data_IF_703057169869
#
_entry.id   IF_703057169869
#
_cell.length_a   1.000
_cell.length_b   1.000
_cell.length_c   1.000
_cell.angle_alpha   90.00
_cell.angle_beta   90.00
_cell.angle_gamma   90.00
#
_symmetry.space_group_name_H-M   'P 1'
#
loop_
_entity.id
_entity.type
_entity.pdbx_description
1 polymer ?
#
# COMPACT_ATOMS: atom_id res chain seq x y z
N UNK A 1 -34.61 -51.46 35.16
CA UNK A 1 -34.55 -50.00 34.44
C UNK A 1 -35.46 -49.37 34.71
N UNK A 2 -35.08 -47.92 35.22
CA UNK A 2 -36.06 -47.35 35.39
C UNK A 2 -36.63 -46.23 34.43
N UNK A 3 -37.83 -46.29 34.27
CA UNK A 3 -38.64 -45.88 33.15
C UNK A 3 -38.89 -44.25 33.83
N UNK A 4 -38.23 -43.70 32.52
CA UNK A 4 -37.83 -41.66 32.32
C UNK A 4 -39.42 -41.93 32.79
N UNK A 5 -40.68 -41.08 33.36
CA UNK A 5 -41.69 -40.27 33.36
C UNK A 5 -41.39 -38.50 33.22
N UNK A 6 -41.12 -38.82 31.98
CA UNK A 6 -41.01 -36.96 31.41
C UNK A 6 -42.20 -36.26 32.02
N UNK A 7 -41.90 -35.77 33.11
CA UNK A 7 -43.04 -34.53 33.87
C UNK A 7 -43.06 -33.02 32.87
N UNK A 8 -43.98 -32.83 32.62
CA UNK A 8 -44.50 -31.70 31.90
C UNK A 8 -43.46 -30.37 31.93
N UNK A 9 -42.52 -30.31 33.38
CA UNK A 9 -41.66 -29.59 34.05
C UNK A 9 -40.27 -29.47 33.17
N UNK A 10 -40.22 -30.75 32.30
CA UNK A 10 -38.72 -31.05 31.68
C UNK A 10 -38.77 -30.44 30.44
N UNK A 11 -40.24 -30.74 29.82
CA UNK A 11 -39.93 -30.19 28.25
C UNK A 11 -39.99 -28.64 28.66
N UNK A 12 -40.68 -27.96 28.96
CA UNK A 12 -40.42 -26.50 29.64
C UNK A 12 -38.91 -26.34 29.89
N UNK A 13 -39.00 -26.88 30.17
CA UNK A 13 -37.01 -26.62 30.73
C UNK A 13 -36.15 -26.69 29.22
N UNK A 14 -36.07 -27.58 28.68
CA UNK A 14 -35.55 -27.99 27.51
C UNK A 14 -36.04 -27.06 26.16
N UNK A 15 -36.85 -26.54 26.37
CA UNK A 15 -37.70 -25.36 25.91
C UNK A 15 -36.86 -24.11 25.80
N UNK A 16 -37.03 -23.58 27.00
CA UNK A 16 -36.50 -22.80 27.82
C UNK A 16 -34.72 -22.36 27.14
N UNK A 17 -33.50 -23.81 27.34
CA UNK A 17 -32.56 -23.65 27.16
C UNK A 17 -32.32 -23.99 25.66
N UNK A 18 -33.19 -24.17 24.65
CA UNK A 18 -33.14 -24.24 23.11
C UNK A 18 -33.76 -22.87 23.05
N UNK A 19 -34.38 -22.21 23.90
CA UNK A 19 -34.54 -20.23 23.41
C UNK A 19 -33.59 -19.51 24.09
N UNK A 20 -32.51 -19.97 24.76
CA UNK A 20 -31.27 -19.63 25.72
C UNK A 20 -30.05 -19.63 24.54
N UNK A 21 -30.09 -21.06 23.57
CA UNK A 21 -28.90 -21.29 23.10
C UNK A 21 -29.12 -20.77 21.68
N UNK A 22 -30.45 -20.44 21.18
CA UNK A 22 -30.37 -19.67 19.58
C UNK A 22 -30.31 -18.13 19.99
N UNK A 23 -30.73 -17.33 21.22
CA UNK A 23 -30.28 -16.27 21.85
C UNK A 23 -28.49 -16.01 21.71
N UNK A 24 -28.06 -17.11 22.61
CA UNK A 24 -26.58 -16.52 22.89
C UNK A 24 -25.85 -17.00 21.32
N UNK A 25 -26.56 -17.90 20.61
CA UNK A 25 -25.88 -17.40 19.22
C UNK A 25 -25.96 -16.41 18.47
N UNK A 26 -27.38 -16.05 18.43
CA UNK A 26 -27.16 -14.36 18.12
C UNK A 26 -26.33 -13.38 18.76
N UNK A 27 -26.49 -13.50 19.82
CA UNK A 27 -25.58 -12.60 20.63
C UNK A 27 -24.47 -12.47 20.17
N UNK A 28 -23.70 -13.68 20.39
CA UNK A 28 -22.14 -14.27 19.82
C UNK A 28 -22.41 -13.99 17.84
N UNK A 29 -23.13 -13.79 17.42
CA UNK A 29 -22.80 -13.51 15.81
C UNK A 29 -22.62 -11.79 15.84
N UNK A 30 -23.60 -11.09 16.50
CA UNK A 30 -23.17 -9.77 17.22
C UNK A 30 -21.94 -9.55 17.51
N UNK A 31 -21.82 -10.03 18.44
CA UNK A 31 -20.27 -10.01 18.61
C UNK A 31 -19.04 -10.03 17.73
N UNK A 32 -19.31 -11.35 17.57
CA UNK A 32 -18.25 -11.46 16.21
C UNK A 32 -18.14 -10.13 15.15
N UNK A 33 -19.28 -9.73 14.98
CA UNK A 33 -19.70 -8.60 13.77
C UNK A 33 -19.10 -7.42 14.43
N UNK A 34 -19.43 -6.75 15.76
CA UNK A 34 -18.57 -5.60 16.20
C UNK A 34 -17.12 -6.14 16.67
N UNK A 35 -16.71 -7.36 16.67
CA UNK A 35 -15.26 -7.70 17.55
C UNK A 35 -14.44 -7.66 16.34
N UNK A 36 -14.96 -7.39 14.92
CA UNK A 36 -14.37 -7.99 13.79
C UNK A 36 -13.05 -6.66 13.24
N UNK A 37 -12.39 -6.21 13.92
CA UNK A 37 -11.64 -5.17 13.72
C UNK A 37 -10.74 -5.11 12.43
N UNK A 38 -11.09 -6.27 11.74
CA UNK A 38 -10.39 -6.92 10.05
C UNK A 38 -11.65 -7.12 9.36
N UNK A 39 -12.78 -6.82 9.71
CA UNK A 39 -13.94 -6.30 8.61
C UNK A 39 -14.32 -5.23 7.86
N UNK A 40 -13.73 -4.19 8.67
CA UNK A 40 -13.01 -2.91 8.17
C UNK A 40 -11.47 -3.41 7.25
N UNK A 41 -11.71 -4.47 6.69
CA UNK A 41 -10.34 -4.93 6.03
C UNK A 41 -10.05 -3.82 4.83
N UNK A 42 -8.95 -3.15 4.68
CA UNK A 42 -8.37 -2.16 3.67
C UNK A 42 -8.25 -2.38 2.59
N UNK A 43 -9.18 -3.02 1.93
CA UNK A 43 -9.75 -3.48 0.73
C UNK A 43 -9.98 -2.47 -0.25
N UNK A 44 -11.18 -2.26 0.14
CA UNK A 44 -11.82 -1.27 -1.03
C UNK A 44 -11.42 0.63 -0.94
N UNK A 45 -11.32 0.33 0.47
CA UNK A 45 -10.72 2.16 0.66
C UNK A 45 -9.23 2.13 -0.03
N UNK A 46 -8.47 1.25 0.24
CA UNK A 46 -6.98 0.98 -0.05
C UNK A 46 -7.01 0.95 -1.89
N UNK A 47 -7.90 -0.17 -2.18
CA UNK A 47 -7.95 -0.61 -3.99
C UNK A 47 -8.91 1.28 -4.66
N UNK A 48 -9.87 1.51 -4.24
CA UNK A 48 -10.14 2.64 -4.76
C UNK A 48 -8.98 4.09 -4.51
N UNK A 49 -8.08 3.96 -3.50
CA UNK A 49 -7.04 5.30 -4.02
C UNK A 49 -6.20 4.59 -4.63
N UNK A 50 -5.72 3.71 -4.63
CA UNK A 50 -4.64 2.78 -5.61
C UNK A 50 -5.15 2.84 -7.20
N UNK A 51 -6.21 2.25 -7.17
CA UNK A 51 -6.81 2.89 -8.64
C UNK A 51 -7.12 4.10 -9.07
N UNK A 52 -7.06 5.03 -8.20
CA UNK A 52 -7.19 6.38 -8.66
C UNK A 52 -5.46 7.05 -8.62
N UNK A 53 -4.62 6.69 -8.17
CA UNK A 53 -3.45 6.57 -8.26
C UNK A 53 -2.70 6.54 -9.45
N UNK A 54 -3.31 5.15 -10.01
CA UNK A 54 -3.15 3.97 -11.38
C UNK A 54 -3.52 5.02 -12.24
N UNK A 55 -4.45 5.27 -11.98
CA UNK A 55 -5.29 6.25 -13.26
C UNK A 55 -4.39 7.71 -13.24
N UNK A 56 -3.98 8.18 -12.85
CA UNK A 56 -3.47 9.10 -12.49
C UNK A 56 -1.87 9.33 -13.00
N UNK A 57 -1.31 7.58 -12.80
CA UNK A 57 0.08 7.21 -13.46
C UNK A 57 -0.32 6.80 -14.79
N UNK A 58 -1.41 6.84 -15.57
CA UNK A 58 -1.65 6.53 -16.74
C UNK A 58 -1.67 4.72 -16.80
N UNK A 59 -1.72 4.16 -15.84
CA UNK A 59 -2.10 2.73 -16.02
C UNK A 59 -3.51 1.97 -15.74
N UNK A 60 -4.10 2.19 -17.36
CA UNK A 60 -5.84 1.75 -17.46
C UNK A 60 -5.57 0.21 -17.33
N UNK A 61 -6.15 -0.31 -16.97
CA UNK A 61 -7.15 -1.64 -17.39
C UNK A 61 -6.01 -3.05 -16.45
N UNK A 62 -5.26 -2.74 -15.57
CA UNK A 62 -4.26 -3.90 -14.77
C UNK A 62 -5.11 -4.82 -13.72
N UNK A 63 -5.01 -5.70 -13.85
CA UNK A 63 -5.56 -6.65 -12.94
C UNK A 63 -4.73 -6.69 -11.64
N UNK A 64 -4.40 -5.68 -10.76
CA UNK A 64 -3.31 -6.28 -9.74
C UNK A 64 -4.17 -7.01 -8.76
N UNK A 65 -3.21 -8.05 -7.88
CA UNK A 65 -3.45 -9.12 -6.62
C UNK A 65 -3.36 -8.04 -5.76
N UNK A 66 -3.74 -8.61 -4.46
CA UNK A 66 -3.87 -7.75 -3.41
C UNK A 66 -2.81 -7.55 -2.48
N UNK A 67 -1.30 -8.08 -3.00
CA UNK A 67 -0.04 -7.62 -2.61
C UNK A 67 0.46 -6.55 -3.73
N UNK A 68 0.26 -6.63 -5.08
CA UNK A 68 0.57 -5.69 -5.88
C UNK A 68 -0.40 -4.28 -5.76
N UNK A 69 -1.43 -4.30 -4.92
CA UNK A 69 -2.44 -3.12 -4.69
C UNK A 69 -1.57 -2.61 -3.16
N UNK A 70 -1.41 -3.13 -2.72
CA UNK A 70 -0.44 -2.92 -1.38
C UNK A 70 0.62 -2.20 -2.27
N UNK A 71 1.38 -2.58 -2.79
CA UNK A 71 2.78 -1.55 -3.42
C UNK A 71 2.56 -0.81 -4.19
N UNK A 72 1.27 -0.62 -4.69
CA UNK A 72 0.73 0.54 -5.58
C UNK A 72 0.42 1.74 -4.81
N UNK A 73 -0.34 1.45 -3.60
CA UNK A 73 -0.36 2.46 -2.78
C UNK A 73 0.83 3.01 -1.80
N UNK A 74 2.03 2.48 -2.13
CA UNK A 74 3.47 3.47 -1.86
C UNK A 74 4.30 4.08 -2.60
N UNK A 75 3.07 4.00 -4.54
CA UNK A 75 3.91 5.01 -5.23
C UNK A 75 3.03 6.28 -5.19
N UNK A 76 4.59 7.29 -5.34
CA UNK A 76 3.91 8.62 -5.67
C UNK A 76 4.39 8.97 -6.87
N UNK A 77 3.20 9.94 -7.39
CA UNK A 77 2.90 10.36 -8.79
C UNK A 77 4.09 11.77 -8.35
N UNK A 78 5.00 11.55 -9.08
CA UNK A 78 5.87 12.94 -10.06
C UNK A 78 5.24 14.13 -9.82
N UNK A 79 4.53 14.45 -10.30
CA UNK A 79 3.60 15.95 -10.13
C UNK A 79 3.16 16.41 -8.70
N UNK A 80 3.12 15.43 -8.02
CA UNK A 80 3.34 15.52 -6.76
C UNK A 80 3.63 16.42 -5.45
N UNK A 81 4.87 16.16 -6.11
CA UNK A 81 6.72 16.69 -5.70
C UNK A 81 6.43 18.30 -5.67
N UNK A 82 6.69 18.81 -4.81
CA UNK A 82 6.79 20.77 -4.92
C UNK A 82 8.01 20.85 -5.03
N UNK A 83 9.33 19.77 -4.84
CA UNK A 83 10.48 20.28 -4.86
C UNK A 83 11.50 20.23 -6.35
N UNK A 84 12.08 21.66 -6.73
CA UNK A 84 12.40 21.30 -7.89
C UNK A 84 14.25 21.63 -7.53
N UNK A 85 15.12 21.07 -8.69
CA UNK A 85 16.36 21.42 -8.63
C UNK A 85 16.54 23.01 -8.18
N UNK A 86 15.73 24.12 -9.11
CA UNK A 86 16.20 25.13 -8.54
C UNK A 86 15.84 25.50 -6.76
N UNK A 87 15.82 24.58 -6.23
CA UNK A 87 15.31 25.22 -4.73
C UNK A 87 16.55 24.32 -4.06
N UNK A 88 17.69 23.61 -4.33
CA UNK A 88 18.97 23.44 -3.75
C UNK A 88 20.28 24.18 -4.32
N UNK A 89 20.43 24.77 -3.03
CA UNK A 89 21.89 25.54 -3.31
C UNK A 89 22.76 24.84 -3.07
N UNK A 90 24.09 25.14 -3.50
CA UNK A 90 25.51 24.68 -3.31
C UNK A 90 25.64 23.39 -3.49
N UNK A 91 25.04 22.73 -4.29
CA UNK A 91 25.10 21.39 -4.93
C UNK A 91 25.53 20.94 -6.30
N UNK A 92 25.69 21.94 -6.95
CA UNK A 92 25.19 21.89 -8.35
C UNK A 92 26.43 20.87 -9.04
N UNK A 93 27.42 20.86 -8.38
CA UNK A 93 27.96 19.68 -8.94
C UNK A 93 27.77 17.83 -8.86
N UNK A 94 27.43 17.93 -7.43
CA UNK A 94 26.22 16.88 -7.12
C UNK A 94 25.04 16.59 -8.40
N UNK A 95 24.25 17.61 -8.28
CA UNK A 95 22.81 17.51 -9.12
C UNK A 95 23.34 17.11 -11.07
N UNK A 96 24.41 17.85 -11.15
CA UNK A 96 24.76 17.55 -12.66
C UNK A 96 25.56 15.74 -12.89
N UNK A 97 25.83 15.88 -11.86
CA UNK A 97 26.36 14.03 -11.78
C UNK A 97 25.12 13.04 -11.99
N UNK A 98 24.63 13.65 -10.51
CA UNK A 98 23.33 12.82 -10.94
C UNK A 98 22.22 12.84 -12.09
N UNK A 99 21.82 13.80 -12.71
CA UNK A 99 21.62 14.22 -14.25
C UNK A 99 22.04 13.21 -14.90
N UNK A 100 23.34 13.50 -15.37
CA UNK A 100 24.02 12.80 -16.14
C UNK A 100 23.49 11.05 -15.95
N UNK A 101 23.92 10.79 -14.75
CA UNK A 101 24.30 9.20 -13.81
C UNK A 101 22.73 8.53 -14.02
N UNK A 102 21.94 9.40 -13.64
CA UNK A 102 20.46 8.50 -13.30
C UNK A 102 19.52 9.12 -14.59
N UNK A 103 19.17 10.00 -14.42
CA UNK A 103 18.16 10.90 -15.16
C UNK A 103 18.04 10.49 -16.92
N UNK A 104 19.53 10.88 -17.32
CA UNK A 104 19.96 10.74 -18.71
C UNK A 104 19.68 9.00 -19.23
N UNK A 105 19.90 7.99 -18.76
CA UNK A 105 19.48 6.78 -19.12
C UNK A 105 18.04 6.81 -18.96
N UNK A 106 16.93 7.17 -18.18
CA UNK A 106 15.72 7.04 -17.47
C UNK A 106 15.41 7.30 -18.93
N UNK A 107 15.87 8.92 -19.62
CA UNK A 107 14.95 9.56 -20.55
C UNK A 107 15.50 8.62 -22.19
N UNK A 108 16.57 8.56 -22.21
CA UNK A 108 17.08 7.88 -23.60
C UNK A 108 17.47 6.35 -23.21
N UNK A 109 16.45 5.63 -23.26
CA UNK A 109 16.68 4.07 -22.80
C UNK A 109 17.33 3.23 -23.51
N UNK A 110 16.60 3.95 -25.48
CA UNK A 110 16.77 3.52 -26.11
C UNK A 110 18.55 3.33 -26.57
N UNK A 111 19.42 4.56 -26.38
CA UNK A 111 20.64 4.94 -26.79
C UNK A 111 21.39 3.90 -25.89
N UNK A 112 21.07 4.14 -24.20
CA UNK A 112 22.01 3.06 -23.23
C UNK A 112 21.49 1.21 -23.59
N UNK A 113 20.35 0.95 -24.34
CA UNK A 113 20.28 -0.50 -24.73
C UNK A 113 21.16 -0.58 -25.56
N UNK A 114 21.74 0.08 -26.52
CA UNK A 114 22.46 -0.45 -27.98
C UNK A 114 23.52 -0.69 -27.38
N UNK A 115 24.33 -0.08 -26.64
CA UNK A 115 25.51 0.47 -26.24
C UNK A 115 25.71 -0.52 -25.06
N UNK A 116 27.27 -1.74 -25.46
CA UNK A 116 27.62 -2.22 -24.24
C UNK A 116 28.81 -1.92 -22.87
N UNK A 117 28.94 -0.31 -23.70
CA UNK A 117 30.30 0.67 -23.03
C UNK A 117 29.29 1.79 -21.90
N UNK A 118 28.00 2.23 -22.41
CA UNK A 118 27.39 2.93 -21.59
C UNK A 118 26.10 1.97 -21.05
N UNK A 119 26.49 1.69 -19.82
CA UNK A 119 25.08 1.33 -18.72
C UNK A 119 24.83 2.24 -17.54
N UNK A 120 23.68 2.39 -17.26
CA UNK A 120 23.11 2.89 -16.06
C UNK A 120 23.22 2.31 -14.77
N UNK A 121 24.01 2.88 -13.72
CA UNK A 121 24.15 2.58 -13.03
C UNK A 121 23.15 1.91 -11.61
N UNK A 122 23.21 0.41 -11.44
CA UNK A 122 22.53 -0.12 -10.29
C UNK A 122 21.71 0.42 -9.19
N UNK A 123 22.27 1.84 -8.93
CA UNK A 123 21.78 2.36 -7.66
C UNK A 123 22.67 3.59 -7.26
N UNK A 124 22.42 4.58 -6.83
CA UNK A 124 23.26 5.67 -6.20
C UNK A 124 23.22 5.94 -4.55
N UNK A 125 24.29 6.56 -4.05
CA UNK A 125 24.06 6.11 -2.41
C UNK A 125 24.25 7.54 -2.05
N UNK A 126 23.38 8.85 -1.57
CA UNK A 126 23.28 10.11 -0.88
C UNK A 126 23.87 9.65 0.57
N UNK A 127 25.08 9.90 0.77
CA UNK A 127 25.36 10.17 2.35
C UNK A 127 26.09 11.68 3.07
N UNK A 128 25.99 11.77 4.03
CA UNK A 128 27.20 12.88 4.94
C UNK A 128 25.89 13.05 6.00
N UNK A 129 26.67 14.15 6.82
CA UNK A 129 25.68 14.65 8.23
C UNK A 129 24.37 15.05 8.06
N UNK A 130 23.45 15.02 8.75
CA UNK A 130 22.06 15.18 8.63
C UNK A 130 21.69 17.23 8.38
N UNK A 131 20.88 17.10 7.71
CA UNK A 131 20.39 18.54 7.33
C UNK A 131 21.14 18.63 5.56
N UNK A 132 22.02 17.71 5.04
CA UNK A 132 22.61 18.21 3.95
C UNK A 132 21.34 18.00 2.48
N UNK A 133 20.28 18.37 2.72
CA UNK A 133 19.14 18.01 1.48
C UNK A 133 19.50 16.90 0.80
N UNK A 134 19.98 15.68 1.37
CA UNK A 134 19.87 14.47 0.56
C UNK A 134 18.61 13.96 0.40
N UNK A 135 17.25 14.28 1.02
CA UNK A 135 15.96 13.98 0.80
C UNK A 135 15.59 14.85 -0.31
N UNK A 136 16.12 16.08 -0.24
CA UNK A 136 15.39 17.10 -0.96
C UNK A 136 15.77 16.63 -2.27
N UNK A 137 17.13 16.78 -2.74
CA UNK A 137 17.82 16.11 -3.61
C UNK A 137 16.94 14.93 -4.41
N UNK A 138 16.42 13.63 -3.56
CA UNK A 138 15.96 12.25 -4.01
C UNK A 138 14.46 12.75 -4.52
N UNK A 139 13.74 13.90 -4.09
CA UNK A 139 12.80 14.05 -4.31
C UNK A 139 12.59 15.18 -5.78
N UNK A 140 13.68 16.54 -6.08
CA UNK A 140 13.83 16.62 -7.41
C UNK A 140 14.26 15.88 -8.13
N UNK A 141 15.07 15.10 -8.24
CA UNK A 141 15.37 14.16 -8.92
C UNK A 141 13.82 12.99 -9.65
N UNK A 142 13.41 13.21 -8.52
CA UNK A 142 12.10 11.62 -8.78
C UNK A 142 10.73 12.44 -9.83
N UNK A 143 10.46 14.31 -9.20
CA UNK A 143 10.08 14.58 -10.17
C UNK A 143 10.56 15.05 -11.68
N UNK A 144 12.02 15.03 -11.71
CA UNK A 144 12.56 15.40 -12.48
C UNK A 144 13.03 14.09 -13.79
N UNK A 145 12.74 13.08 -13.32
CA UNK A 145 12.64 11.60 -14.00
C UNK A 145 11.96 11.14 -15.22
#
# INVERSE_FOLDING_TARGET
MPSVTITGKQIATFLQLGLLSVLVYYGVQLVIETMDPTKKRPGQLTRKEADNLLQKIGLKGVKLTEHELSLASTLVDPLTISVNWSDIGGLDSVIKDLKETVILPMRQKSLFRKSHLLSAPKGVLLYGPPGCGKTMIAKATAKTA
#
